data_IF_634338097979
#
_entry.id   IF_634338097979
#
_cell.length_a   1.000
_cell.length_b   1.000
_cell.length_c   1.000
_cell.angle_alpha   90.00
_cell.angle_beta   90.00
_cell.angle_gamma   90.00
#
_symmetry.space_group_name_H-M   'P 1'
#
loop_
_entity.id
_entity.type
_entity.pdbx_description
1 polymer ?
#
# COMPACT_ATOMS: atom_id res chain seq x y z
N UNK A 1 -0.59 -3.27 -28.96
CA UNK A 1 -0.37 -4.11 -27.64
C UNK A 1 -1.75 -4.50 -27.00
N UNK A 2 -2.26 -5.52 -26.28
CA UNK A 2 -3.33 -6.45 -26.06
C UNK A 2 -3.56 -5.96 -24.36
N UNK A 3 -4.49 -5.50 -23.75
CA UNK A 3 -4.54 -5.48 -22.43
C UNK A 3 -5.80 -6.35 -22.12
N UNK A 4 -5.07 -8.18 -21.30
CA UNK A 4 -6.29 -8.18 -20.50
C UNK A 4 -7.09 -7.41 -19.01
N UNK A 5 -8.11 -7.54 -18.73
CA UNK A 5 -8.23 -7.03 -16.97
C UNK A 5 -8.04 -5.47 -17.08
N UNK A 6 -8.02 -4.87 -18.40
CA UNK A 6 -7.85 -3.53 -18.33
C UNK A 6 -8.36 -2.66 -17.53
N UNK A 7 -9.56 -3.49 -16.57
CA UNK A 7 -10.14 -2.68 -15.67
C UNK A 7 -9.26 -1.83 -14.34
N UNK A 8 -7.87 -3.01 -14.33
CA UNK A 8 -6.71 -2.70 -13.23
C UNK A 8 -6.07 -1.43 -13.60
N UNK A 9 -5.68 -1.23 -14.83
CA UNK A 9 -5.03 -0.85 -15.68
C UNK A 9 -4.80 1.47 -14.65
N UNK A 10 -5.84 2.00 -14.55
CA UNK A 10 -5.79 3.18 -13.68
C UNK A 10 -5.21 2.70 -12.07
N UNK A 11 -5.54 2.15 -11.97
CA UNK A 11 -4.73 1.75 -10.12
C UNK A 11 -3.32 1.25 -10.45
N UNK A 12 -2.98 0.75 -11.41
CA UNK A 12 -1.27 0.41 -11.47
C UNK A 12 -1.42 1.55 -12.14
N UNK A 13 -1.42 2.40 -13.23
CA UNK A 13 -0.76 3.37 -13.45
C UNK A 13 -0.85 4.68 -12.34
N UNK A 14 -1.48 4.55 -11.59
CA UNK A 14 -1.38 5.34 -10.37
C UNK A 14 -0.14 5.34 -9.38
N UNK A 15 0.08 4.23 -9.26
CA UNK A 15 0.45 3.16 -8.49
C UNK A 15 2.33 3.37 -8.77
N UNK A 16 2.25 2.96 -10.26
CA UNK A 16 3.39 3.07 -11.25
C UNK A 16 3.87 5.03 -11.13
N UNK A 17 3.14 5.52 -11.46
CA UNK A 17 3.70 6.88 -11.59
C UNK A 17 3.44 7.80 -10.24
N UNK A 18 3.33 7.11 -9.38
CA UNK A 18 3.24 7.56 -8.22
C UNK A 18 4.82 7.62 -8.06
N UNK A 19 5.31 8.19 -6.48
CA UNK A 19 6.64 8.04 -5.98
C UNK A 19 6.35 7.39 -4.17
N UNK A 20 7.03 6.54 -3.68
CA UNK A 20 7.05 6.25 -2.19
C UNK A 20 8.92 6.45 -1.49
N UNK A 21 9.16 6.27 -0.93
CA UNK A 21 9.84 6.29 -0.03
C UNK A 21 9.96 5.79 1.46
N UNK A 22 10.49 4.79 1.90
CA UNK A 22 10.41 4.16 3.28
C UNK A 22 11.29 3.70 3.89
N UNK A 23 11.28 4.21 5.20
CA UNK A 23 12.28 3.80 6.35
C UNK A 23 13.15 1.98 5.61
N UNK A 24 12.32 1.49 5.23
CA UNK A 24 13.10 0.01 4.85
C UNK A 24 13.85 0.46 3.95
N UNK A 25 13.42 0.93 2.77
CA UNK A 25 14.73 1.32 1.80
C UNK A 25 16.16 2.64 2.15
N UNK A 26 15.51 3.29 3.11
CA UNK A 26 16.92 3.67 3.60
C UNK A 26 17.46 2.60 4.73
N UNK A 27 17.04 1.80 5.05
CA UNK A 27 17.72 0.97 6.51
C UNK A 27 18.67 0.05 5.04
N UNK A 28 17.85 -0.58 4.43
CA UNK A 28 18.34 -1.85 3.52
C UNK A 28 19.41 -1.06 2.76
N UNK A 29 19.59 0.33 2.48
CA UNK A 29 20.53 1.61 1.58
C UNK A 29 21.58 1.23 2.76
N UNK A 30 21.91 1.28 3.64
CA UNK A 30 22.60 1.64 4.97
C UNK A 30 23.32 0.50 5.15
N UNK A 31 22.54 -0.90 5.42
CA UNK A 31 23.20 -2.01 5.68
C UNK A 31 23.65 -2.20 4.20
N UNK A 32 23.84 -1.56 3.42
CA UNK A 32 24.56 -2.12 2.03
C UNK A 32 26.18 -1.49 1.93
N UNK A 33 25.72 -0.36 2.11
CA UNK A 33 26.82 0.44 2.04
C UNK A 33 27.87 0.11 3.37
N UNK A 34 27.01 -0.42 4.45
CA UNK A 34 27.84 -1.12 6.01
C UNK A 34 28.35 -1.96 5.43
N UNK A 35 27.78 -3.00 4.19
CA UNK A 35 28.27 -4.23 4.14
C UNK A 35 29.63 -3.98 3.30
N UNK A 36 29.30 -3.13 1.97
CA UNK A 36 30.53 -2.61 1.18
C UNK A 36 31.67 -2.12 2.05
N UNK A 37 31.85 -1.57 2.59
CA UNK A 37 32.83 -0.61 4.27
C UNK A 37 33.50 -1.89 4.64
N UNK A 38 33.02 -3.15 5.23
CA UNK A 38 33.38 -4.11 6.03
C UNK A 38 34.05 -5.24 4.95
N UNK A 39 33.40 -5.38 3.62
CA UNK A 39 34.08 -6.74 3.04
C UNK A 39 35.16 -6.24 1.94
N UNK A 40 34.68 -4.83 1.49
CA UNK A 40 35.76 -4.33 -0.43
C UNK A 40 36.51 -3.31 0.10
N UNK A 41 36.43 -2.13 0.90
CA UNK A 41 36.15 -0.75 0.93
C UNK A 41 36.26 -0.58 2.75
N UNK A 42 37.50 -1.12 3.49
CA UNK A 42 38.03 -0.96 4.86
C UNK A 42 38.82 0.35 5.12
N UNK A 43 39.34 0.65 3.67
CA UNK A 43 40.14 2.26 3.92
C UNK A 43 39.28 3.71 4.35
N UNK A 44 38.31 3.16 3.89
CA UNK A 44 37.05 4.57 3.45
C UNK A 44 35.85 4.96 4.91
N UNK A 45 37.07 4.84 6.42
CA UNK A 45 36.23 5.08 7.87
C UNK A 45 34.39 6.01 7.41
N UNK A 46 34.44 6.66 6.53
CA UNK A 46 33.61 7.49 6.49
C UNK A 46 31.37 6.69 6.12
N UNK A 47 32.57 5.76 5.22
CA UNK A 47 31.09 4.95 4.92
C UNK A 47 30.24 4.24 5.81
N UNK A 48 30.78 3.88 6.96
CA UNK A 48 30.42 3.42 8.02
C UNK A 48 29.40 4.44 8.54
N UNK A 49 30.40 5.30 9.30
CA UNK A 49 29.59 6.32 9.75
C UNK A 49 28.86 7.30 9.36
N UNK A 50 28.45 7.39 7.77
CA UNK A 50 27.33 7.63 7.14
C UNK A 50 26.18 6.55 7.08
N UNK A 51 26.08 5.58 6.79
CA UNK A 51 25.23 4.77 7.43
C UNK A 51 24.76 4.67 8.44
N UNK A 52 25.62 4.49 9.37
CA UNK A 52 24.73 4.57 10.95
C UNK A 52 23.92 5.82 11.38
N UNK A 53 24.54 7.02 10.87
CA UNK A 53 23.88 8.08 10.71
C UNK A 53 22.25 8.06 9.86
N UNK A 54 22.80 7.26 8.84
CA UNK A 54 21.27 7.52 7.97
C UNK A 54 20.64 6.49 8.63
N UNK A 55 21.02 5.44 8.98
CA UNK A 55 19.80 4.43 9.85
C UNK A 55 19.48 5.03 11.30
N UNK A 56 20.28 5.65 11.92
CA UNK A 56 19.84 6.28 13.33
C UNK A 56 18.23 7.26 12.81
N UNK A 57 18.75 8.44 12.01
CA UNK A 57 17.74 9.23 11.10
C UNK A 57 16.29 9.20 11.05
N UNK A 58 16.67 7.80 10.35
CA UNK A 58 15.50 7.59 9.83
C UNK A 58 14.77 6.23 10.95
N UNK A 59 15.17 6.21 12.01
CA UNK A 59 14.59 5.40 12.86
C UNK A 59 13.87 6.90 13.85
N UNK A 60 14.82 7.80 14.29
CA UNK A 60 14.50 8.91 14.76
C UNK A 60 13.39 10.00 14.32
N UNK A 61 13.42 10.03 12.36
CA UNK A 61 12.05 10.35 12.06
C UNK A 61 10.89 9.80 11.92
N UNK A 62 10.98 8.37 12.16
CA UNK A 62 9.89 7.46 12.37
C UNK A 62 9.10 7.44 13.74
N UNK A 63 10.31 7.74 14.84
CA UNK A 63 9.67 8.18 16.32
C UNK A 63 8.14 9.37 16.38
N UNK A 64 9.14 10.57 15.36
CA UNK A 64 8.69 11.70 15.04
C UNK A 64 7.03 11.76 14.62
N UNK A 65 6.91 10.68 13.99
CA UNK A 65 6.02 10.61 12.96
C UNK A 65 4.26 9.71 14.05
N UNK A 66 4.90 9.81 15.68
CA UNK A 66 3.48 9.25 16.64
C UNK A 66 3.06 8.13 16.43
N UNK A 67 1.63 7.86 16.52
CA UNK A 67 1.30 6.25 17.18
C UNK A 67 1.24 5.15 15.85
N UNK A 68 1.43 4.42 15.90
CA UNK A 68 1.68 3.02 14.85
C UNK A 68 0.08 2.67 14.52
N UNK A 69 -0.17 2.41 13.09
CA UNK A 69 -1.46 2.12 12.00
C UNK A 69 -1.87 3.33 11.69
N UNK A 70 -1.51 4.57 11.68
CA UNK A 70 -1.91 6.28 11.58
C UNK A 70 -1.73 6.28 9.69
N UNK A 71 -2.51 6.49 8.74
CA UNK A 71 -2.09 6.94 7.80
C UNK A 71 -2.75 8.34 7.36
N UNK A 72 -1.90 9.37 7.19
CA UNK A 72 -2.75 10.35 7.32
C UNK A 72 -1.99 11.48 6.28
N UNK A 73 -2.17 12.60 5.80
CA UNK A 73 -2.06 13.70 4.93
C UNK A 73 -0.68 14.36 5.18
N UNK A 74 0.28 14.11 4.41
CA UNK A 74 1.64 14.20 3.94
C UNK A 74 1.55 15.94 4.16
N UNK A 75 1.00 16.52 3.90
CA UNK A 75 0.58 18.32 4.18
C UNK A 75 0.93 18.30 5.29
N UNK A 76 -0.34 18.41 5.87
CA UNK A 76 -0.85 18.51 7.02
C UNK A 76 0.78 18.27 8.71
N UNK A 77 1.22 17.05 7.89
CA UNK A 77 2.28 16.45 9.33
C UNK A 77 3.53 17.46 8.42
N UNK A 78 3.87 18.19 7.12
CA UNK A 78 4.92 18.80 7.36
C UNK A 78 4.72 20.16 7.36
N UNK A 79 3.53 20.40 8.01
CA UNK A 79 3.25 21.92 8.68
C UNK A 79 4.02 22.13 9.65
N UNK A 80 4.16 20.47 10.67
CA UNK A 80 4.49 21.34 11.75
C UNK A 80 6.28 21.02 11.77
N UNK A 81 6.64 22.57 12.19
CA UNK A 81 8.37 22.59 12.06
C UNK A 81 9.01 21.82 12.79
N UNK A 82 8.48 20.65 13.56
CA UNK A 82 9.16 19.72 14.74
C UNK A 82 9.76 18.75 13.76
N UNK A 83 8.86 18.24 12.69
CA UNK A 83 8.74 17.38 11.81
C UNK A 83 9.94 18.04 10.27
N UNK A 84 9.72 18.85 9.98
CA UNK A 84 10.08 19.32 9.29
C UNK A 84 11.69 19.17 9.69
N UNK A 85 12.06 19.99 10.74
CA UNK A 85 13.68 19.54 11.25
C UNK A 85 13.81 17.83 11.13
N UNK A 86 12.81 17.47 11.56
CA UNK A 86 13.48 15.70 11.59
C UNK A 86 13.42 15.41 9.94
N UNK A 87 12.71 15.83 8.97
CA UNK A 87 13.23 15.39 7.91
C UNK A 87 14.27 16.18 7.23
N UNK A 88 14.52 17.26 7.34
CA UNK A 88 15.57 17.58 7.52
C UNK A 88 17.22 17.02 7.59
N UNK A 89 17.31 16.73 8.89
CA UNK A 89 18.21 15.77 9.82
C UNK A 89 17.88 14.64 8.65
N UNK A 90 16.99 13.89 8.37
CA UNK A 90 17.21 12.72 7.40
C UNK A 90 17.55 12.79 5.57
N UNK A 91 17.35 14.11 5.57
CA UNK A 91 17.34 14.49 4.07
C UNK A 91 19.03 14.75 4.43
N UNK A 92 20.30 15.29 5.58
CA UNK A 92 21.78 15.86 5.19
C UNK A 92 22.11 14.23 5.76
N UNK A 93 21.30 13.20 6.30
CA UNK A 93 22.40 11.89 6.08
C UNK A 93 21.95 11.23 5.07
N UNK A 94 21.12 10.84 4.21
CA UNK A 94 20.80 10.81 2.72
C UNK A 94 21.95 11.40 2.00
N UNK A 95 22.16 12.40 2.22
CA UNK A 95 22.73 13.77 0.98
C UNK A 95 24.52 12.93 1.80
N UNK A 96 24.87 12.85 2.84
CA UNK A 96 26.03 12.27 3.22
C UNK A 96 26.50 11.13 2.95
N UNK A 97 25.47 10.07 2.97
CA UNK A 97 25.54 8.85 1.95
C UNK A 97 25.97 9.04 0.91
N UNK A 98 25.27 9.92 0.08
CA UNK A 98 25.37 9.81 -1.44
C UNK A 98 26.54 10.64 -1.80
N UNK A 99 27.11 11.93 -1.31
CA UNK A 99 28.32 12.26 -1.55
C UNK A 99 29.79 11.51 -0.72
N UNK A 100 29.78 10.70 0.18
CA UNK A 100 30.42 9.34 0.80
C UNK A 100 30.89 8.73 -0.35
N UNK A 101 29.54 7.70 -0.95
CA UNK A 101 29.89 7.12 -1.82
C UNK A 101 29.69 7.41 -3.04
N UNK A 102 30.29 8.88 -3.72
CA UNK A 102 30.31 9.22 -4.95
C UNK A 102 32.34 9.40 -4.62
N UNK A 103 32.49 9.81 -3.80
CA UNK A 103 34.02 9.66 -4.03
C UNK A 103 34.69 7.57 -3.84
N UNK A 104 33.68 7.40 -3.75
CA UNK A 104 34.79 5.80 -3.82
C UNK A 104 33.94 5.21 -5.32
N UNK A 105 33.15 5.85 -6.17
CA UNK A 105 32.48 4.97 -7.20
C UNK A 105 33.56 4.17 -7.42
N UNK A 106 32.82 2.96 -8.60
CA UNK A 106 33.86 2.63 -9.65
C UNK A 106 35.49 1.47 -8.41
N UNK A 107 35.23 1.31 -6.98
CA UNK A 107 35.73 0.75 -6.45
C UNK A 107 35.15 -0.52 -5.77
N UNK A 108 33.56 -0.88 -6.30
CA UNK A 108 33.15 -2.01 -5.81
C UNK A 108 31.82 -1.39 -6.01
N UNK A 109 30.92 -2.46 -7.17
CA UNK A 109 29.56 -2.93 -7.30
C UNK A 109 28.95 -3.10 -6.76
N UNK A 110 29.19 -3.16 -4.93
CA UNK A 110 28.07 -3.09 -4.01
C UNK A 110 27.97 -1.55 -3.53
N UNK A 111 28.90 -0.89 -3.65
CA UNK A 111 28.95 0.80 -3.15
C UNK A 111 28.34 1.20 -4.74
N UNK A 112 28.64 1.08 -5.95
CA UNK A 112 28.25 1.63 -7.05
C UNK A 112 26.56 1.35 -7.22
N UNK A 113 25.85 -0.24 -7.06
CA UNK A 113 24.65 -0.36 -6.48
C UNK A 113 24.05 0.64 -5.40
N UNK A 114 24.74 0.58 -4.77
CA UNK A 114 24.00 1.51 -3.28
C UNK A 114 24.23 3.09 -3.91
N UNK A 115 25.01 3.54 -4.38
CA UNK A 115 24.82 5.01 -5.24
C UNK A 115 24.00 5.27 -5.98
N UNK A 116 23.51 4.44 -6.58
CA UNK A 116 22.25 4.58 -8.02
C UNK A 116 21.19 4.52 -7.03
N UNK A 117 20.70 3.96 -5.90
CA UNK A 117 20.03 3.76 -5.23
C UNK A 117 19.86 5.14 -3.97
N UNK A 118 20.78 5.45 -3.89
CA UNK A 118 20.93 6.86 -3.25
C UNK A 118 20.69 7.89 -4.02
N UNK A 119 21.11 8.10 -5.15
CA UNK A 119 20.66 8.96 -5.77
C UNK A 119 19.26 9.13 -6.22
N UNK A 120 18.33 7.87 -6.50
CA UNK A 120 17.10 7.61 -6.37
C UNK A 120 16.29 8.17 -5.32
N UNK A 121 16.45 7.71 -4.18
CA UNK A 121 15.97 8.21 -2.77
C UNK A 121 16.00 9.95 -2.82
N UNK A 122 17.34 10.02 -2.72
CA UNK A 122 17.23 11.85 -2.91
C UNK A 122 16.08 12.37 -3.88
N UNK A 123 15.92 11.77 -5.25
CA UNK A 123 15.45 12.56 -5.88
C UNK A 123 14.04 12.18 -5.39
N UNK A 124 13.51 11.18 -4.88
CA UNK A 124 12.31 10.95 -4.55
C UNK A 124 12.09 11.67 -3.32
N UNK A 125 12.80 11.93 -2.34
CA UNK A 125 12.84 12.48 -1.18
C UNK A 125 12.55 13.81 -1.67
N UNK A 126 13.34 14.52 -2.55
CA UNK A 126 12.89 15.77 -2.75
C UNK A 126 11.48 16.44 -3.13
N UNK A 127 11.02 15.38 -4.61
CA UNK A 127 9.86 15.44 -4.69
C UNK A 127 8.62 15.33 -3.51
N UNK A 128 8.80 15.05 -2.72
CA UNK A 128 7.56 14.36 -1.67
C UNK A 128 8.48 15.64 -0.77
N UNK A 129 9.26 16.60 -0.29
CA UNK A 129 9.29 17.99 0.23
C UNK A 129 8.56 18.65 -0.82
N UNK A 130 8.10 18.73 -1.90
CA UNK A 130 7.71 19.86 -2.61
C UNK A 130 6.03 19.49 -2.82
N UNK A 131 5.38 19.53 -1.73
CA UNK A 131 3.94 19.35 -1.53
C UNK A 131 3.27 20.38 -2.03
N UNK A 132 3.76 21.41 -2.66
CA UNK A 132 2.59 23.03 -3.25
C UNK A 132 2.25 21.92 -4.86
N UNK A 133 2.62 21.16 -5.17
CA UNK A 133 2.41 20.56 -6.50
C UNK A 133 0.59 20.38 -6.64
N UNK A 134 -0.34 21.06 -7.49
CA UNK A 134 -1.33 20.65 -7.74
C UNK A 134 -1.47 19.04 -8.42
N UNK A 135 -2.54 18.15 -8.38
CA UNK A 135 -2.88 17.39 -9.27
C UNK A 135 -1.94 15.97 -8.38
N UNK A 136 -1.56 15.97 -7.01
CA UNK A 136 -1.11 15.02 -6.55
C UNK A 136 -1.73 15.01 -4.95
N UNK A 137 -2.21 14.01 -4.58
CA UNK A 137 -2.38 13.07 -3.60
C UNK A 137 -1.05 12.96 -2.44
N UNK A 138 -0.27 13.59 -1.60
CA UNK A 138 0.47 13.23 -0.19
C UNK A 138 0.01 12.73 0.75
N UNK A 139 0.79 11.42 1.19
CA UNK A 139 0.06 10.85 2.08
C UNK A 139 1.34 10.38 2.79
N UNK A 140 1.11 9.85 4.31
CA UNK A 140 2.17 9.00 4.99
C UNK A 140 1.45 7.84 6.06
N UNK A 141 2.16 7.08 5.97
CA UNK A 141 1.83 5.86 6.95
C UNK A 141 3.04 5.51 7.83
N UNK A 142 2.53 4.85 9.54
CA UNK A 142 3.10 4.81 10.39
C UNK A 142 3.03 3.59 10.31
N UNK A 143 3.96 2.44 10.55
CA UNK A 143 3.67 1.27 11.43
C UNK A 143 4.56 1.22 13.00
N UNK A 144 4.71 0.34 13.59
CA UNK A 144 5.59 0.29 14.65
C UNK A 144 7.32 0.33 14.69
N UNK A 145 7.28 -0.08 13.17
CA UNK A 145 8.69 -0.02 12.66
C UNK A 145 9.10 0.49 11.18
N UNK A 146 8.56 1.21 10.93
CA UNK A 146 8.61 1.66 9.61
C UNK A 146 7.53 3.13 9.36
N UNK A 147 7.99 3.97 8.32
CA UNK A 147 7.35 4.52 7.90
C UNK A 147 7.45 4.56 6.60
N UNK A 148 6.64 5.24 5.85
CA UNK A 148 6.31 5.13 4.02
C UNK A 148 5.72 6.78 4.06
N UNK A 149 6.57 7.57 3.27
CA UNK A 149 5.82 8.96 2.37
C UNK A 149 5.98 8.52 1.59
N UNK A 150 5.01 8.83 0.82
CA UNK A 150 4.12 8.83 -0.73
C UNK A 150 4.15 9.70 -1.54
N UNK A 151 3.59 10.05 -2.50
CA UNK A 151 2.60 11.15 -3.50
C UNK A 151 2.29 10.02 -4.48
N UNK A 152 1.35 10.51 -5.21
CA UNK A 152 0.34 9.83 -5.73
C UNK A 152 -0.59 10.94 -6.87
N UNK A 153 -0.07 10.81 -7.71
CA UNK A 153 -1.01 11.23 -9.10
C UNK A 153 -2.65 11.07 -9.08
N UNK A 154 -3.32 12.90 -9.01
CA UNK A 154 -4.67 12.36 -8.93
C UNK A 154 -5.42 11.87 -10.11
N UNK A 155 -4.72 12.29 -10.87
CA UNK A 155 -5.19 11.25 -12.48
C UNK A 155 -3.67 11.19 -12.97
N UNK A 156 -4.38 9.69 -14.02
CA UNK A 156 -2.95 9.47 -14.51
C UNK A 156 -3.06 9.31 -16.11
N UNK A 157 -4.35 10.36 -16.08
CA UNK A 157 -4.32 10.55 -18.17
C UNK A 157 -3.74 10.68 -18.76
N UNK A 158 -2.81 12.38 -18.74
CA UNK A 158 -1.96 12.87 -19.07
C UNK A 158 -0.63 11.90 -19.13
N UNK A 159 0.06 11.49 -17.87
CA UNK A 159 1.17 10.75 -17.87
C UNK A 159 0.99 9.64 -19.17
N UNK A 160 -0.43 8.59 -18.39
CA UNK A 160 -0.97 7.56 -19.81
C UNK A 160 -0.53 7.72 -20.92
N UNK A 161 -1.15 9.26 -21.55
CA UNK A 161 -1.08 9.56 -23.17
C UNK A 161 0.13 9.87 -23.65
N UNK A 162 1.06 10.51 -22.70
CA UNK A 162 2.30 10.38 -23.51
C UNK A 162 3.10 9.10 -23.30
N UNK A 163 3.01 8.00 -22.27
CA UNK A 163 3.70 7.19 -22.38
C UNK A 163 2.98 5.80 -23.99
N UNK A 164 1.75 6.13 -24.26
CA UNK A 164 0.88 5.69 -25.31
C UNK A 164 1.54 5.99 -26.53
N UNK A 165 1.66 7.81 -26.34
CA UNK A 165 2.30 8.10 -27.62
C UNK A 165 4.15 7.49 -27.84
N UNK A 166 4.62 7.69 -26.64
CA UNK A 166 6.10 7.13 -27.17
C UNK A 166 6.21 5.69 -28.29
N UNK A 167 5.04 4.95 -27.36
CA UNK A 167 5.19 3.77 -28.76
C UNK A 167 4.17 3.46 -29.47
N UNK A 168 4.91 3.85 -30.80
CA UNK A 168 3.64 2.93 -31.92
C UNK A 168 3.24 2.27 -32.13
N UNK A 169 1.73 2.35 -32.69
CA UNK A 169 0.91 0.50 -32.42
C UNK A 169 -0.67 0.77 -32.35
N UNK A 170 -1.20 -0.25 -32.37
CA UNK A 170 -2.33 -0.09 -32.08
C UNK A 170 -2.59 -0.80 -30.41
N UNK A 171 -3.51 0.13 -29.27
CA UNK A 171 -3.98 -0.46 -27.63
C UNK A 171 -5.06 -0.85 -28.14
N UNK A 172 -4.84 -2.30 -27.40
CA UNK A 172 -6.26 -2.89 -27.50
C UNK A 172 -6.46 -3.26 -25.93
N UNK A 173 -7.67 -3.14 -25.09
CA UNK A 173 -8.27 -3.00 -23.86
C UNK A 173 -9.51 -3.51 -23.47
N UNK A 174 -9.18 -4.78 -22.91
CA UNK A 174 -10.05 -5.47 -22.88
C UNK A 174 -10.96 -6.06 -21.25
N UNK A 175 -11.81 -6.13 -20.86
CA UNK A 175 -12.11 -6.50 -19.35
C UNK A 175 -13.59 -6.53 -19.29
N UNK A 176 -13.99 -7.75 -18.69
CA UNK A 176 -15.73 -8.05 -18.52
C UNK A 176 -16.77 -6.78 -17.70
N UNK A 177 -15.56 -6.29 -16.98
CA UNK A 177 -16.06 -5.43 -15.50
C UNK A 177 -15.85 -3.70 -16.13
N UNK A 178 -15.23 -2.80 -17.67
CA UNK A 178 -14.86 -1.68 -17.84
C UNK A 178 -16.28 -0.92 -18.01
N UNK A 179 -17.06 -1.42 -18.03
CA UNK A 179 -18.33 -0.64 -18.18
C UNK A 179 -19.24 -0.29 -16.67
N UNK A 180 -19.56 0.77 -16.64
CA UNK A 180 -20.59 1.38 -15.53
C UNK A 180 -21.91 2.19 -15.93
N UNK A 181 -22.64 1.90 -16.05
CA UNK A 181 -24.22 1.58 -16.33
C UNK A 181 -24.27 2.00 -18.25
N UNK A 182 -23.50 0.84 -18.92
CA UNK A 182 -23.14 0.29 -20.00
C UNK A 182 -22.78 1.95 -20.71
N UNK A 183 -21.85 2.67 -20.37
CA UNK A 183 -21.24 3.51 -20.75
C UNK A 183 -19.17 3.26 -19.96
N UNK A 184 -18.09 3.43 -21.29
CA UNK A 184 -16.78 2.85 -20.78
C UNK A 184 -16.26 4.60 -20.86
N UNK A 185 -17.25 5.43 -20.30
CA UNK A 185 -16.37 6.54 -20.70
C UNK A 185 -15.79 6.95 -19.09
N UNK A 186 -16.33 5.88 -18.11
CA UNK A 186 -15.28 6.32 -17.01
C UNK A 186 -14.08 5.69 -16.99
N UNK A 187 -14.02 4.68 -17.53
CA UNK A 187 -12.50 4.21 -17.82
C UNK A 187 -11.56 4.80 -18.96
N UNK A 188 -12.24 5.20 -19.79
CA UNK A 188 -11.57 6.43 -21.01
C UNK A 188 -11.13 7.70 -20.14
N UNK A 189 -11.82 8.26 -19.62
CA UNK A 189 -11.40 9.18 -18.97
C UNK A 189 -10.66 9.31 -17.89
N UNK A 190 -10.60 8.16 -17.02
CA UNK A 190 -9.18 7.84 -15.97
C UNK A 190 -7.99 7.35 -17.20
N UNK A 191 -7.70 7.11 -18.06
CA UNK A 191 -6.66 6.62 -18.72
C UNK A 191 -6.56 8.01 -19.69
N UNK A 192 -7.03 9.59 -19.93
CA UNK A 192 -6.84 9.95 -20.72
C UNK A 192 -7.41 9.43 -22.66
N UNK A 193 -7.76 8.41 -22.94
CA UNK A 193 -8.46 7.67 -24.00
C UNK A 193 -9.47 8.40 -24.64
N UNK A 194 -10.02 9.49 -24.70
CA UNK A 194 -11.43 10.19 -24.44
C UNK A 194 -11.79 9.58 -26.26
N UNK A 195 -10.90 9.53 -27.53
CA UNK A 195 -11.13 9.18 -28.53
C UNK A 195 -10.99 7.85 -28.81
N UNK A 196 -10.82 7.12 -27.79
CA UNK A 196 -10.95 5.21 -28.02
C UNK A 196 -12.06 4.98 -28.66
N UNK A 197 -11.67 4.11 -29.36
CA UNK A 197 -12.82 3.05 -29.69
C UNK A 197 -13.51 2.23 -28.96
N UNK A 198 -15.36 2.48 -28.77
CA UNK A 198 -15.76 1.45 -27.66
C UNK A 198 -16.32 0.21 -28.15
N UNK A 199 -16.16 -1.21 -27.69
CA UNK A 199 -17.38 -1.90 -27.91
C UNK A 199 -17.55 -2.46 -26.99
N UNK A 200 -18.82 -2.46 -26.37
CA UNK A 200 -19.47 -3.52 -25.18
C UNK A 200 -20.51 -4.60 -25.67
N UNK A 201 -19.92 -5.76 -25.29
CA UNK A 201 -21.13 -6.79 -25.78
C UNK A 201 -21.36 -7.18 -24.45
N UNK A 202 -23.11 -8.33 -24.69
CA UNK A 202 -23.81 -8.36 -23.58
C UNK A 202 -23.32 -9.73 -22.84
N UNK A 203 -23.39 -10.07 -21.88
CA UNK A 203 -23.10 -11.56 -21.60
C UNK A 203 -24.07 -12.29 -22.30
N UNK A 204 -23.38 -13.76 -22.57
CA UNK A 204 -23.82 -14.53 -23.23
C UNK A 204 -24.60 -15.65 -22.44
N UNK A 205 -24.71 -15.42 -21.09
CA UNK A 205 -24.94 -16.03 -19.98
C UNK A 205 -26.69 -15.79 -19.64
N UNK A 206 -27.28 -17.00 -19.34
CA UNK A 206 -28.98 -16.76 -18.54
C UNK A 206 -29.11 -16.69 -17.32
N UNK A 207 -28.82 -15.13 -17.06
CA UNK A 207 -28.85 -15.28 -15.43
C UNK A 207 -30.24 -15.22 -14.64
N UNK A 208 -31.10 -15.06 -15.48
CA UNK A 208 -32.75 -15.83 -14.94
C UNK A 208 -32.65 -16.70 -14.32
N UNK A 209 -31.96 -17.75 -15.53
CA UNK A 209 -31.96 -19.00 -14.80
C UNK A 209 -30.96 -19.89 -14.33
N UNK A 210 -29.81 -19.22 -14.49
CA UNK A 210 -28.85 -19.80 -13.39
C UNK A 210 -28.18 -19.08 -12.80
N UNK A 211 -28.57 -18.21 -12.76
CA UNK A 211 -28.08 -17.10 -11.28
C UNK A 211 -28.84 -17.19 -9.99
N UNK A 212 -28.92 -16.81 -9.12
CA UNK A 212 -29.36 -16.36 -7.73
C UNK A 212 -29.11 -15.54 -6.88
N UNK A 213 -29.62 -14.24 -6.85
CA UNK A 213 -29.41 -13.18 -5.73
C UNK A 213 -29.76 -13.23 -4.64
N UNK A 214 -28.76 -13.10 -3.47
CA UNK A 214 -29.27 -13.16 -1.66
C UNK A 214 -29.35 -11.99 -1.51
N UNK A 215 -29.77 -11.12 -1.30
CA UNK A 215 -30.02 -9.99 -0.18
C UNK A 215 -30.38 -10.06 1.20
N UNK A 216 -28.90 -10.23 2.59
CA UNK A 216 -29.43 -10.68 3.64
C UNK A 216 -30.09 -9.70 3.92
N UNK A 217 -31.65 -9.45 4.66
CA UNK A 217 -32.03 -8.84 5.24
C UNK A 217 -31.35 -8.00 6.72
N UNK A 218 -30.59 -8.69 7.11
CA UNK A 218 -30.38 -8.09 8.57
C UNK A 218 -28.92 -7.92 8.52
N UNK A 219 -28.15 -7.24 7.51
CA UNK A 219 -26.98 -6.70 7.61
C UNK A 219 -27.08 -5.86 8.21
N UNK A 220 -25.52 -5.60 8.96
CA UNK A 220 -25.48 -4.42 9.75
C UNK A 220 -25.47 -3.48 8.74
N UNK A 221 -25.46 -2.10 8.79
CA UNK A 221 -25.09 -1.09 8.61
C UNK A 221 -23.29 -0.60 8.79
N UNK A 222 -22.46 -0.69 7.43
CA UNK A 222 -21.10 -0.42 7.53
C UNK A 222 -20.96 0.95 8.73
N UNK A 223 -21.00 0.68 10.13
CA UNK A 223 -20.66 1.59 10.98
C UNK A 223 -19.39 2.24 10.79
N UNK A 224 -18.99 3.18 10.82
CA UNK A 224 -18.44 4.34 10.99
C UNK A 224 -16.93 3.90 12.06
N UNK A 225 -15.50 3.81 11.89
CA UNK A 225 -15.07 2.30 12.58
C UNK A 225 -14.66 2.78 14.50
N UNK A 226 -15.95 2.20 15.19
CA UNK A 226 -15.16 1.63 16.59
C UNK A 226 -14.84 0.92 16.58
N UNK A 227 -13.20 0.85 17.43
CA UNK A 227 -12.91 -0.86 17.34
C UNK A 227 -14.20 -1.53 18.13
N UNK A 228 -14.17 -3.15 17.76
CA UNK A 228 -14.25 -4.02 18.85
C UNK A 228 -15.79 -3.96 19.05
N UNK A 229 -16.68 -4.85 18.21
CA UNK A 229 -18.00 -5.32 17.78
C UNK A 229 -18.03 -6.90 17.19
N UNK A 230 -18.04 -8.15 17.32
CA UNK A 230 -18.12 -9.16 16.93
C UNK A 230 -19.22 -8.79 15.90
N UNK A 231 -19.00 -9.77 14.51
CA UNK A 231 -19.98 -9.81 13.73
C UNK A 231 -21.15 -10.63 13.99
N UNK A 232 -22.40 -10.41 14.68
CA UNK A 232 -23.30 -11.19 14.45
C UNK A 232 -24.38 -10.86 13.47
N UNK A 233 -23.98 -12.59 12.60
CA UNK A 233 -25.51 -12.55 11.96
C UNK A 233 -25.16 -13.92 10.61
N UNK A 234 -25.48 -14.72 11.24
CA UNK A 234 -25.87 -15.78 10.95
C UNK A 234 -26.88 -16.02 9.74
N UNK A 235 -26.13 -15.94 8.28
CA UNK A 235 -27.02 -16.45 7.13
C UNK A 235 -27.54 -17.76 7.12
N UNK A 236 -28.96 -17.93 7.56
CA UNK A 236 -28.94 -19.48 7.63
C UNK A 236 -29.16 -19.85 6.03
N UNK A 237 -28.31 -20.77 6.16
CA UNK A 237 -28.00 -21.67 4.37
C UNK A 237 -29.59 -22.53 4.16
N UNK A 238 -29.64 -22.01 3.04
CA UNK A 238 -30.28 -23.03 2.15
C UNK A 238 -29.52 -24.01 1.53
N UNK A 239 -29.44 -25.51 1.76
CA UNK A 239 -28.74 -26.66 1.50
C UNK A 239 -28.70 -26.53 0.12
N UNK A 240 -28.55 -27.07 -0.90
CA UNK A 240 -27.93 -27.50 -1.86
C UNK A 240 -26.93 -27.48 -2.40
N UNK A 241 -25.62 -28.45 -2.61
CA UNK A 241 -24.99 -28.98 -4.02
C UNK A 241 -24.24 -27.76 -4.70
N UNK A 242 -24.38 -26.62 -4.52
CA UNK A 242 -23.33 -25.44 -5.52
C UNK A 242 -22.36 -25.27 -4.84
N UNK A 243 -20.81 -24.59 -6.10
CA UNK A 243 -19.73 -23.88 -5.07
C UNK A 243 -20.20 -22.51 -4.93
N UNK A 244 -20.02 -22.07 -3.69
CA UNK A 244 -20.51 -20.84 -3.13
C UNK A 244 -18.87 -20.03 -3.31
N UNK A 245 -19.00 -18.53 -3.75
CA UNK A 245 -18.24 -17.57 -3.37
C UNK A 245 -19.04 -16.40 -3.17
N UNK A 246 -18.55 -15.75 -1.52
CA UNK A 246 -19.29 -15.19 -1.05
C UNK A 246 -18.40 -14.06 -1.17
N UNK A 247 -18.95 -13.30 -1.66
CA UNK A 247 -18.28 -11.12 -1.65
C UNK A 247 -18.97 -10.60 -0.96
N UNK A 248 -17.73 -10.05 -0.06
CA UNK A 248 -17.87 -9.01 1.02
C UNK A 248 -17.34 -7.66 1.14
N UNK A 249 -17.95 -6.67 0.67
CA UNK A 249 -17.52 -5.29 0.49
C UNK A 249 -17.49 -4.52 2.01
N UNK A 250 -16.45 -5.34 2.48
CA UNK A 250 -15.95 -4.67 3.52
C UNK A 250 -14.41 -5.60 3.96
N UNK A 251 -13.25 -4.88 3.70
CA UNK A 251 -11.49 -5.65 3.80
C UNK A 251 -11.29 -5.79 5.36
N UNK A 252 -12.12 -6.18 6.15
CA UNK A 252 -12.41 -6.42 7.43
C UNK A 252 -12.59 -7.30 8.37
N UNK A 253 -13.09 -8.52 7.22
CA UNK A 253 -13.51 -9.83 7.93
C UNK A 253 -13.28 -10.69 7.10
N UNK A 254 -11.64 -11.14 7.00
CA UNK A 254 -11.24 -12.39 6.81
C UNK A 254 -11.37 -13.15 7.58
N UNK A 255 -10.55 -12.89 8.92
CA UNK A 255 -10.10 -13.42 10.32
C UNK A 255 -10.73 -14.82 10.87
N UNK A 256 -12.21 -14.25 11.23
CA UNK A 256 -13.14 -14.74 12.10
C UNK A 256 -14.22 -16.22 11.61
N UNK A 257 -13.96 -16.07 10.32
CA UNK A 257 -15.20 -17.22 9.71
C UNK A 257 -14.32 -18.20 9.85
N UNK A 258 -13.25 -18.94 10.24
CA UNK A 258 -12.88 -20.61 10.47
C UNK A 258 -12.30 -20.72 11.20
N UNK A 259 -13.42 -20.29 12.66
CA UNK A 259 -13.06 -20.68 14.12
C UNK A 259 -14.41 -20.97 14.60
N UNK A 260 -15.44 -21.75 13.63
CA UNK A 260 -17.20 -22.29 14.58
C UNK A 260 -16.57 -23.80 14.94
N UNK A 261 -15.64 -24.57 15.92
CA UNK A 261 -15.56 -25.60 16.42
C UNK A 261 -15.66 -25.45 17.42
N UNK A 262 -17.04 -26.69 18.02
CA UNK A 262 -17.34 -27.19 18.93
C UNK A 262 -17.68 -26.57 20.50
N UNK A 263 -19.06 -26.64 20.85
CA UNK A 263 -19.59 -25.85 22.05
C UNK A 263 -19.51 -27.39 22.77
N UNK A 264 -18.49 -27.45 24.32
CA UNK A 264 -18.02 -28.59 25.15
C UNK A 264 -19.42 -28.58 26.35
N UNK A 265 -20.23 -29.30 26.02
CA UNK A 265 -21.42 -29.49 27.59
C UNK A 265 -20.40 -29.05 28.63
N UNK A 266 -20.85 -28.38 29.74
CA UNK A 266 -20.55 -28.20 30.92
C UNK A 266 -20.97 -29.72 31.75
N UNK A 267 -20.10 -30.47 32.25
CA UNK A 267 -21.57 -31.32 33.29
C UNK A 267 -21.00 -30.76 34.89
N UNK A 268 -22.13 -30.57 35.48
CA UNK A 268 -22.48 -29.93 36.41
C UNK A 268 -22.45 -31.32 37.32
N UNK A 269 -21.23 -30.99 38.72
CA UNK A 269 -20.79 -32.15 39.81
C UNK A 269 -20.03 -31.60 40.57
N UNK A 270 -21.21 -30.90 41.38
CA UNK A 270 -21.10 -30.24 43.09
C UNK A 270 -21.29 -31.36 44.33
N UNK A 271 -20.95 -31.89 44.36
CA UNK A 271 -21.21 -32.27 45.89
C UNK A 271 -20.00 -31.98 47.20
N UNK A 272 -20.39 -31.68 47.81
CA UNK A 272 -19.43 -31.61 49.33
C UNK A 272 -20.74 -31.26 50.59
N UNK A 273 -20.65 -32.30 51.09
CA UNK A 273 -21.49 -31.74 52.52
C UNK A 273 -20.31 -31.32 53.88
N UNK A 274 -20.78 -30.39 54.67
CA UNK A 274 -21.84 -31.21 55.93
C UNK A 274 -21.78 -30.17 56.92
N UNK A 275 -23.17 -30.39 57.67
CA UNK A 275 -22.76 -29.53 59.06
C UNK A 275 -24.50 -29.35 59.89
N UNK A 276 -24.96 -30.36 60.05
CA UNK A 276 -25.44 -30.36 61.01
C UNK A 276 -24.18 -30.82 62.50
N UNK A 277 -24.40 -30.41 63.52
CA UNK A 277 -25.53 -30.36 64.73
C UNK A 277 -24.81 -29.24 65.20
N UNK A 278 -25.98 -29.49 67.08
CA UNK A 278 -25.99 -28.98 68.30
C UNK A 278 -24.26 -29.85 68.56
#
# INVERSE_FOLDING_TARGET
MIFDEAHQLPDIASQYFGQSLSSRQLLDLAKDITIAYRTELKDTQQLQKCADRLAQSAQDFRLQLGDPGYRGNLRELLADSHIQRALLLLDDALELCYDVAKLSLGRSALLDAAFERATLYRGRLKRLKEINQPGYSYWYECTSRHFTLALTPLTVAEKFKEVMAQKSGSWIFTSATLSVNDDLHHFTARLGIDEAQTLLLPSPFDYQHQALLCVPRNLPLPKPARRGAPPGGDAQAADRGQRRSLLYAVHLARHDARSGGAVPRHHDATGAAAGRDQ
#
